data_IF_303588915384
#
_entry.id   IF_303588915384
#
_cell.length_a   1.000
_cell.length_b   1.000
_cell.length_c   1.000
_cell.angle_alpha   90.00
_cell.angle_beta   90.00
_cell.angle_gamma   90.00
#
_symmetry.space_group_name_H-M   'P 1'
#
loop_
_entity.id
_entity.type
_entity.pdbx_description
1 polymer ?
#
# COMPACT_ATOMS: atom_id res chain seq x y z
N UNK A 1 -8.84 -17.57 -25.52
CA UNK A 1 -8.46 -17.98 -24.04
C UNK A 1 -9.93 -17.05 -23.31
N UNK A 2 -10.82 -17.97 -22.72
CA UNK A 2 -12.10 -17.32 -22.09
C UNK A 2 -11.59 -16.42 -21.40
N UNK A 3 -12.46 -15.16 -20.89
CA UNK A 3 -12.49 -13.91 -20.37
C UNK A 3 -12.76 -14.82 -18.59
N UNK A 4 -11.90 -14.29 -18.02
CA UNK A 4 -11.87 -14.60 -16.64
C UNK A 4 -10.88 -15.86 -16.07
N UNK A 5 -10.66 -16.44 -16.98
CA UNK A 5 -9.58 -17.74 -17.03
C UNK A 5 -7.99 -17.10 -16.26
N UNK A 6 -7.54 -17.39 -15.24
CA UNK A 6 -6.28 -17.42 -14.65
C UNK A 6 -5.28 -18.19 -15.72
N UNK A 7 -4.55 -17.28 -15.94
CA UNK A 7 -3.09 -17.66 -17.02
C UNK A 7 -1.83 -17.81 -16.18
N UNK A 8 -1.45 -18.66 -15.66
CA UNK A 8 -0.01 -19.17 -15.11
C UNK A 8 1.15 -18.30 -16.02
N UNK A 9 1.40 -17.19 -15.65
CA UNK A 9 3.04 -16.79 -16.65
C UNK A 9 3.97 -17.39 -16.80
N UNK A 10 4.51 -17.88 -15.19
CA UNK A 10 5.68 -18.39 -14.61
C UNK A 10 6.01 -18.44 -13.25
N UNK A 11 6.88 -18.70 -13.01
CA UNK A 11 7.14 -18.88 -11.39
C UNK A 11 9.07 -18.90 -11.55
N UNK A 12 9.19 -19.19 -10.03
CA UNK A 12 10.71 -19.41 -9.92
C UNK A 12 10.83 -20.06 -8.62
N UNK A 13 11.66 -20.93 -8.79
CA UNK A 13 11.94 -21.70 -7.45
C UNK A 13 13.39 -21.88 -7.56
N UNK A 14 14.21 -21.42 -5.93
CA UNK A 14 15.15 -21.02 -5.55
C UNK A 14 15.37 -21.90 -4.65
N UNK A 15 16.58 -22.68 -4.46
CA UNK A 15 16.89 -23.65 -3.43
C UNK A 15 18.26 -22.85 -3.02
N UNK A 16 18.05 -23.30 -1.79
CA UNK A 16 19.93 -22.79 -0.96
C UNK A 16 20.22 -23.63 0.03
N UNK A 17 21.04 -24.30 -0.12
CA UNK A 17 22.09 -25.00 0.09
C UNK A 17 23.08 -24.78 1.41
N UNK A 18 22.82 -25.12 2.29
CA UNK A 18 24.19 -24.92 3.00
C UNK A 18 24.31 -25.83 4.10
N UNK A 19 25.83 -26.41 4.29
CA UNK A 19 26.69 -26.89 5.09
C UNK A 19 27.37 -26.72 5.84
N UNK A 20 26.89 -26.64 7.49
CA UNK A 20 27.84 -26.02 8.26
C UNK A 20 29.08 -27.27 9.20
N UNK A 21 29.97 -27.65 9.24
CA UNK A 21 30.66 -28.28 10.00
C UNK A 21 31.25 -27.69 11.30
N UNK A 22 30.99 -27.87 12.44
CA UNK A 22 31.91 -27.36 13.56
C UNK A 22 32.84 -28.51 14.36
N UNK A 23 33.53 -28.49 14.99
CA UNK A 23 34.01 -29.64 15.73
C UNK A 23 35.39 -29.09 16.39
N UNK A 24 36.24 -29.73 17.28
CA UNK A 24 36.83 -29.80 17.58
C UNK A 24 38.38 -30.17 16.82
N UNK A 25 39.17 -29.41 16.73
CA UNK A 25 40.38 -29.73 15.93
C UNK A 25 41.12 -30.63 16.54
N UNK A 26 41.46 -31.57 15.50
CA UNK A 26 42.30 -33.04 15.70
C UNK A 26 41.15 -34.38 16.08
N UNK A 27 40.51 -34.39 17.07
CA UNK A 27 39.76 -35.20 17.31
C UNK A 27 38.51 -35.43 16.16
N UNK A 28 38.05 -34.51 15.69
CA UNK A 28 37.21 -34.65 14.63
C UNK A 28 37.38 -35.06 13.19
N UNK A 29 39.07 -35.25 13.25
CA UNK A 29 39.41 -36.30 12.22
C UNK A 29 39.89 -37.63 12.64
N UNK A 30 39.78 -37.89 13.76
CA UNK A 30 39.97 -39.29 13.76
C UNK A 30 38.73 -40.03 13.16
N UNK A 31 39.55 -41.45 12.19
CA UNK A 31 38.37 -41.97 11.67
C UNK A 31 37.70 -42.89 12.75
N UNK A 32 36.55 -43.24 12.23
CA UNK A 32 35.38 -44.30 13.35
C UNK A 32 34.89 -43.21 14.75
N UNK A 33 35.70 -42.20 15.27
CA UNK A 33 34.92 -41.57 15.90
C UNK A 33 35.01 -40.22 15.68
N UNK A 34 35.30 -39.89 15.13
CA UNK A 34 35.50 -38.09 14.51
C UNK A 34 34.09 -37.81 14.69
N UNK A 35 32.43 -38.46 14.35
CA UNK A 35 31.94 -37.64 14.54
C UNK A 35 30.79 -37.55 16.28
N UNK A 36 31.87 -38.33 16.80
CA UNK A 36 31.18 -37.77 18.14
C UNK A 36 31.46 -36.41 18.75
N UNK A 37 32.72 -35.79 17.84
CA UNK A 37 33.05 -34.86 18.29
C UNK A 37 33.18 -33.61 17.21
N UNK A 38 32.72 -33.74 16.42
CA UNK A 38 32.13 -32.78 15.15
C UNK A 38 30.53 -32.72 14.97
N UNK A 39 29.86 -31.46 15.23
CA UNK A 39 28.44 -31.55 14.73
C UNK A 39 28.29 -31.09 13.01
N UNK A 40 27.45 -31.44 12.78
CA UNK A 40 27.01 -31.11 11.30
C UNK A 40 25.67 -30.58 10.77
N UNK A 41 25.52 -29.32 10.63
CA UNK A 41 24.59 -28.84 10.77
C UNK A 41 23.62 -28.69 9.30
N UNK A 42 23.31 -29.43 8.10
CA UNK A 42 23.11 -28.95 6.95
C UNK A 42 21.26 -28.47 7.03
N UNK A 43 21.10 -27.52 6.42
CA UNK A 43 20.13 -26.47 5.72
C UNK A 43 19.49 -26.39 4.40
N UNK A 44 18.35 -26.73 3.73
CA UNK A 44 17.96 -25.90 2.75
C UNK A 44 17.00 -25.31 3.34
N UNK A 45 16.95 -24.07 2.56
CA UNK A 45 16.39 -23.14 2.07
C UNK A 45 15.60 -23.27 0.55
N UNK A 46 14.25 -23.17 0.54
CA UNK A 46 13.65 -23.19 -0.60
C UNK A 46 12.63 -22.29 -1.08
N UNK A 47 12.69 -21.50 -1.66
CA UNK A 47 11.29 -20.63 -1.80
C UNK A 47 11.18 -20.67 -3.53
N UNK A 48 9.75 -20.64 -3.73
CA UNK A 48 8.93 -20.61 -4.90
C UNK A 48 7.43 -19.83 -4.66
N UNK A 49 8.37 -19.03 -6.14
CA UNK A 49 7.36 -17.83 -6.23
C UNK A 49 6.49 -18.15 -8.01
N UNK A 50 5.61 -17.71 -7.76
CA UNK A 50 4.36 -17.66 -8.85
C UNK A 50 3.72 -16.43 -8.89
N UNK A 51 3.49 -16.61 -10.30
CA UNK A 51 2.93 -15.18 -11.06
C UNK A 51 2.08 -16.05 -12.11
N UNK A 52 0.80 -15.59 -11.56
CA UNK A 52 -0.30 -15.68 -12.12
C UNK A 52 -1.51 -13.94 -12.90
N UNK A 53 -2.09 -14.12 -13.83
CA UNK A 53 -2.73 -12.60 -14.51
C UNK A 53 -4.49 -13.83 -14.66
N UNK A 54 -5.18 -12.72 -13.97
CA UNK A 54 -7.14 -13.17 -14.11
C UNK A 54 -7.43 -12.04 -15.34
N UNK A 55 -7.45 -12.24 -16.46
CA UNK A 55 -8.27 -10.73 -17.47
C UNK A 55 -9.53 -10.92 -16.82
N UNK A 56 -10.30 -9.64 -16.95
CA UNK A 56 -11.32 -9.32 -16.99
C UNK A 56 -12.20 -8.48 -17.94
N UNK A 57 -12.60 -8.77 -18.76
CA UNK A 57 -13.24 -8.07 -20.20
C UNK A 57 -14.65 -7.52 -20.09
N UNK A 58 -14.81 -6.26 -19.93
CA UNK A 58 -16.22 -5.87 -19.68
C UNK A 58 -16.52 -5.24 -21.20
N UNK A 59 -17.82 -5.43 -21.03
CA UNK A 59 -18.50 -5.38 -23.25
C UNK A 59 -19.47 -4.19 -22.90
N UNK A 60 -19.64 -3.86 -22.26
CA UNK A 60 -21.05 -2.81 -22.02
C UNK A 60 -21.31 -1.99 -20.51
N UNK A 61 -21.64 -0.72 -20.93
CA UNK A 61 -21.37 0.92 -20.32
C UNK A 61 -22.09 0.34 -19.10
N UNK A 62 -23.72 -0.15 -19.22
CA UNK A 62 -24.43 -0.51 -17.70
C UNK A 62 -24.00 -1.55 -16.81
N UNK A 63 -23.24 -2.60 -17.56
CA UNK A 63 -22.67 -3.57 -16.56
C UNK A 63 -21.58 -3.09 -15.78
N UNK A 64 -20.76 -1.78 -15.85
CA UNK A 64 -19.45 -1.22 -15.23
C UNK A 64 -20.04 -0.95 -13.75
N UNK A 65 -21.36 -0.13 -14.02
CA UNK A 65 -21.73 -0.32 -12.69
C UNK A 65 -22.06 -1.26 -11.40
N UNK A 66 -22.22 -3.13 -11.51
CA UNK A 66 -22.38 -3.34 -10.74
C UNK A 66 -21.02 -4.25 -10.68
N UNK A 67 -19.80 -4.74 -11.78
CA UNK A 67 -18.57 -5.24 -11.64
C UNK A 67 -17.71 -4.01 -10.89
N UNK A 68 -18.08 -2.78 -11.05
CA UNK A 68 -17.35 -1.77 -9.88
C UNK A 68 -18.13 -1.62 -8.43
N UNK A 69 -19.00 -2.45 -7.87
CA UNK A 69 -19.36 -2.58 -6.37
C UNK A 69 -18.70 -4.26 -6.03
N UNK A 70 -19.47 -4.70 -6.82
CA UNK A 70 -18.98 -6.20 -6.67
C UNK A 70 -17.32 -6.32 -6.38
N UNK A 71 -16.03 -5.45 -7.25
CA UNK A 71 -14.81 -5.33 -7.27
C UNK A 71 -14.46 -4.52 -5.81
N UNK A 72 -15.19 -3.32 -5.70
CA UNK A 72 -14.88 -2.25 -4.60
C UNK A 72 -14.64 -3.02 -3.31
N UNK A 73 -15.89 -3.95 -3.29
CA UNK A 73 -16.23 -4.77 -1.98
C UNK A 73 -15.17 -5.45 -1.82
N UNK A 74 -14.99 -6.51 -2.25
CA UNK A 74 -13.70 -7.42 -2.40
C UNK A 74 -12.48 -7.07 -2.38
N UNK A 75 -12.23 -6.37 -2.85
CA UNK A 75 -10.46 -5.38 -2.89
C UNK A 75 -10.04 -4.90 -1.53
N UNK A 76 -10.94 -4.39 -1.11
CA UNK A 76 -10.61 -3.78 -0.01
C UNK A 76 -10.52 -2.41 0.17
N UNK A 77 -9.80 -1.96 -0.60
CA UNK A 77 -9.14 -0.60 -0.87
C UNK A 77 -10.91 0.57 -0.83
N UNK A 78 -11.17 0.32 -0.42
CA UNK A 78 -12.57 1.16 0.43
C UNK A 78 -12.63 2.46 0.56
N UNK A 79 -13.48 3.34 -0.55
CA UNK A 79 -13.36 4.31 -0.22
C UNK A 79 -14.01 4.71 0.83
N UNK A 80 -14.30 4.37 1.97
CA UNK A 80 -14.49 4.60 3.68
C UNK A 80 -12.79 5.71 3.64
N UNK A 81 -12.13 5.26 3.44
CA UNK A 81 -10.97 6.19 3.50
C UNK A 81 -11.01 7.33 3.15
N UNK A 82 -11.59 7.95 2.06
CA UNK A 82 -12.00 8.89 1.61
C UNK A 82 -13.07 9.78 1.91
N UNK A 83 -13.61 9.51 3.16
CA UNK A 83 -14.57 10.55 3.37
C UNK A 83 -13.97 11.96 3.18
N UNK A 84 -14.53 12.74 2.15
CA UNK A 84 -14.61 14.32 1.81
C UNK A 84 -14.12 14.56 3.36
N UNK A 85 -13.22 15.48 3.28
CA UNK A 85 -12.81 16.53 4.66
C UNK A 85 -14.32 17.65 3.90
N UNK A 86 -15.29 17.29 4.62
CA UNK A 86 -16.42 18.90 4.40
C UNK A 86 -15.60 19.74 5.41
N UNK A 87 -15.27 20.85 4.63
CA UNK A 87 -15.04 22.07 5.01
C UNK A 87 -16.39 22.29 4.83
N UNK A 88 -17.32 22.60 6.27
CA UNK A 88 -18.38 23.45 5.78
C UNK A 88 -18.26 24.97 5.49
N UNK A 89 -18.51 24.75 4.32
CA UNK A 89 -18.57 26.37 3.47
C UNK A 89 -19.85 26.99 3.91
N UNK A 90 -20.14 27.58 4.94
CA UNK A 90 -21.74 28.36 5.16
C UNK A 90 -21.52 29.29 4.34
N UNK A 91 -23.42 29.45 3.18
CA UNK A 91 -23.57 30.67 2.72
C UNK A 91 -23.61 31.52 3.02
N UNK A 92 -22.18 32.64 2.62
CA UNK A 92 -22.70 34.04 2.64
C UNK A 92 -22.81 34.79 1.05
N UNK A 93 -24.84 34.58 1.08
CA UNK A 93 -25.33 35.32 0.06
C UNK A 93 -25.51 36.75 1.08
N UNK A 94 -24.47 37.69 0.46
CA UNK A 94 -25.09 38.90 0.80
C UNK A 94 -24.83 39.35 -0.53
N UNK A 95 -25.65 40.20 -1.08
CA UNK A 95 -25.36 40.72 -2.58
C UNK A 95 -25.20 42.26 -2.06
N UNK A 96 -24.19 42.80 -2.95
CA UNK A 96 -24.13 44.44 -2.21
C UNK A 96 -25.10 44.99 -3.21
N UNK A 97 -26.10 45.71 -2.09
CA UNK A 97 -26.58 46.33 -2.34
C UNK A 97 -26.29 47.96 -2.45
N UNK A 98 -25.88 48.76 -3.40
CA UNK A 98 -25.14 50.38 -3.62
C UNK A 98 -26.14 51.28 -3.65
N UNK A 99 -26.70 52.17 -2.21
CA UNK A 99 -27.24 53.48 -2.54
C UNK A 99 -26.72 53.51 -0.96
N UNK A 100 -26.15 54.39 -1.05
CA UNK A 100 -26.02 56.20 -0.64
C UNK A 100 -26.11 56.59 0.62
N UNK A 101 -25.84 57.29 1.41
CA UNK A 101 -26.19 58.21 2.05
C UNK A 101 -24.58 58.19 3.19
N UNK A 102 -23.62 58.99 2.56
CA UNK A 102 -23.52 60.62 2.90
C UNK A 102 -23.77 61.29 4.22
N UNK A 103 -22.38 62.09 5.01
CA UNK A 103 -22.47 63.24 5.68
C UNK A 103 -21.89 62.58 7.12
N UNK A 104 -20.92 63.37 7.27
CA UNK A 104 -20.73 63.80 9.03
C UNK A 104 -19.46 62.95 9.44
N UNK A 105 -19.00 63.25 10.63
CA UNK A 105 -17.95 64.21 10.31
C UNK A 105 -16.85 64.53 11.22
N UNK A 106 -15.66 65.56 11.34
CA UNK A 106 -14.73 65.61 12.37
C UNK A 106 -13.33 64.66 12.76
N UNK A 107 -12.78 65.29 11.96
CA UNK A 107 -10.92 65.13 12.27
C UNK A 107 -10.90 65.31 14.18
N UNK A 108 -9.80 64.05 14.29
CA UNK A 108 -9.09 64.67 14.72
C UNK A 108 -7.50 63.80 15.17
N UNK A 109 -5.93 64.18 14.55
CA UNK A 109 -5.01 64.28 15.64
C UNK A 109 -4.53 62.63 16.23
N UNK A 110 -3.44 62.22 15.17
CA UNK A 110 -2.00 61.80 15.98
C UNK A 110 -1.76 62.82 16.85
N UNK A 111 -0.14 62.34 17.48
CA UNK A 111 0.19 61.28 17.12
C UNK A 111 1.37 60.06 18.46
N UNK A 112 2.41 59.53 17.85
CA UNK A 112 3.32 58.67 18.74
C UNK A 112 4.13 59.24 19.59
N UNK A 113 4.82 58.49 20.55
CA UNK A 113 5.85 58.93 21.50
C UNK A 113 5.47 60.05 22.56
N UNK A 114 5.20 59.06 23.79
CA UNK A 114 6.75 58.83 24.66
C UNK A 114 5.99 58.02 25.76
#
# INVERSE_FOLDING_TARGET
VPDRSTILLGGLITQQDSKNVAGVPFLSSIPLMGNLFKSTSDKTDRQELVVMIQPSVVQDVPEMREVSKTERDLTGFSAKELSPLSMKVGPKTTAPDISTEASSGAASSAPAHE
#
